data_IF_288096783983
#
_entry.id   IF_288096783983
#
_cell.length_a   1.000
_cell.length_b   1.000
_cell.length_c   1.000
_cell.angle_alpha   90.00
_cell.angle_beta   90.00
_cell.angle_gamma   90.00
#
_symmetry.space_group_name_H-M   'P 1'
#
loop_
_entity.id
_entity.type
_entity.pdbx_description
1 polymer ?
#
# COMPACT_ATOMS: atom_id res chain seq x y z
N UNK A 1 -27.25 15.53 62.84
CA UNK A 1 -26.88 16.21 61.76
C UNK A 1 -25.53 14.77 60.87
N UNK A 2 -26.46 14.71 59.79
CA UNK A 2 -25.43 13.63 58.37
C UNK A 2 -25.45 14.89 57.45
N UNK A 3 -23.58 14.46 57.35
CA UNK A 3 -23.45 15.65 56.10
C UNK A 3 -23.04 14.03 55.31
N UNK A 4 -23.80 14.91 53.74
CA UNK A 4 -23.95 14.14 52.70
C UNK A 4 -22.93 14.13 52.09
N UNK A 5 -21.62 13.60 51.37
CA UNK A 5 -20.82 13.90 50.34
C UNK A 5 -21.61 13.79 49.00
N UNK A 6 -20.95 14.69 48.10
CA UNK A 6 -21.65 14.57 46.92
C UNK A 6 -20.23 13.37 45.94
N UNK A 7 -20.91 12.51 45.60
CA UNK A 7 -20.51 11.45 44.50
C UNK A 7 -20.04 12.47 43.07
N UNK A 8 -18.49 12.46 43.14
CA UNK A 8 -17.68 13.27 41.52
C UNK A 8 -18.41 11.96 40.89
N UNK A 9 -19.12 11.81 39.77
CA UNK A 9 -18.66 11.09 38.96
C UNK A 9 -17.70 11.70 37.64
N UNK A 10 -16.86 10.14 38.04
CA UNK A 10 -16.10 11.09 36.79
C UNK A 10 -16.05 10.10 35.44
N UNK A 11 -16.30 11.03 34.32
CA UNK A 11 -17.35 10.49 33.34
C UNK A 11 -15.98 10.32 32.51
N UNK A 12 -15.26 8.69 32.49
CA UNK A 12 -14.14 8.28 31.49
C UNK A 12 -14.79 8.56 29.90
N UNK A 13 -14.45 9.69 29.17
CA UNK A 13 -14.28 9.65 28.02
C UNK A 13 -13.33 8.78 27.09
N UNK A 14 -13.70 7.57 26.78
CA UNK A 14 -12.94 7.13 25.83
C UNK A 14 -12.65 7.57 24.69
N UNK A 15 -11.21 7.72 23.92
CA UNK A 15 -10.56 8.44 22.59
C UNK A 15 -10.70 7.15 22.33
N UNK A 16 -11.19 6.38 21.41
CA UNK A 16 -11.20 5.46 20.16
C UNK A 16 -11.40 6.51 19.16
N UNK A 17 -10.28 6.71 18.17
CA UNK A 17 -10.17 7.40 16.73
C UNK A 17 -9.20 7.97 16.17
N UNK A 18 -8.43 7.71 16.71
CA UNK A 18 -7.04 8.62 16.07
C UNK A 18 -5.87 7.61 15.49
N UNK A 19 -6.25 6.30 15.45
CA UNK A 19 -5.20 4.89 14.73
C UNK A 19 -5.54 4.85 13.31
N UNK A 20 -6.50 4.87 12.65
CA UNK A 20 -7.32 4.55 11.30
C UNK A 20 -6.94 6.17 10.69
N UNK A 21 -6.72 6.93 11.13
CA UNK A 21 -6.48 8.31 10.07
C UNK A 21 -4.97 8.45 10.27
N UNK A 22 -4.30 7.64 10.96
CA UNK A 22 -2.90 8.02 10.86
C UNK A 22 -2.01 7.40 9.72
N UNK A 23 -3.05 5.86 9.78
CA UNK A 23 -2.66 4.85 8.70
C UNK A 23 -2.76 5.18 7.12
N UNK A 24 -4.22 5.79 7.12
CA UNK A 24 -4.23 6.11 5.62
C UNK A 24 -3.47 7.42 5.30
N UNK A 25 -2.98 8.24 5.95
CA UNK A 25 -2.58 9.79 6.00
C UNK A 25 -0.85 9.19 5.72
N UNK A 26 -0.69 7.97 6.24
CA UNK A 26 1.03 7.51 5.58
C UNK A 26 0.84 6.76 4.39
N UNK A 27 -0.15 5.83 4.23
CA UNK A 27 -0.31 5.20 3.04
C UNK A 27 -0.27 6.38 1.36
N UNK A 28 -1.12 7.67 1.88
CA UNK A 28 -1.13 8.89 0.97
C UNK A 28 -0.17 9.37 0.86
N UNK A 29 1.00 9.37 1.54
CA UNK A 29 2.78 9.77 1.35
C UNK A 29 3.18 8.70 0.68
N UNK A 30 3.45 7.50 1.04
CA UNK A 30 3.85 6.27 0.55
C UNK A 30 3.82 6.50 -0.89
N UNK A 31 1.93 6.82 -1.82
CA UNK A 31 1.70 6.72 -3.11
C UNK A 31 2.29 7.57 -3.63
N UNK A 32 1.61 9.00 -3.18
CA UNK A 32 2.20 10.08 -3.83
C UNK A 32 4.02 10.43 -3.86
N UNK A 33 4.10 9.75 -2.71
CA UNK A 33 5.73 11.02 -2.72
C UNK A 33 6.83 10.10 -2.58
N UNK A 34 6.65 8.70 -1.87
CA UNK A 34 7.90 7.67 -1.93
C UNK A 34 8.35 6.89 -3.13
N UNK A 35 7.13 6.25 -3.06
CA UNK A 35 6.70 5.02 -3.97
C UNK A 35 6.76 5.48 -5.28
N UNK A 36 6.17 6.82 -5.30
CA UNK A 36 5.44 7.32 -6.63
C UNK A 36 4.03 6.30 -7.32
N UNK A 37 3.56 6.12 -6.85
CA UNK A 37 2.43 4.97 -7.32
C UNK A 37 1.90 5.84 -8.63
N UNK A 38 1.55 7.00 -8.17
CA UNK A 38 0.65 8.00 -8.89
C UNK A 38 1.39 7.79 -10.42
N UNK A 39 2.79 7.92 -10.41
CA UNK A 39 3.05 8.49 -11.68
C UNK A 39 2.62 7.18 -13.19
N UNK A 40 2.46 6.00 -12.39
CA UNK A 40 2.20 4.92 -13.27
C UNK A 40 0.41 4.82 -13.21
N UNK A 41 -0.17 4.74 -12.15
CA UNK A 41 -1.47 4.56 -11.49
C UNK A 41 -2.46 5.72 -11.26
N UNK A 42 -1.65 6.85 -12.00
CA UNK A 42 -2.53 8.31 -11.68
C UNK A 42 -2.69 8.52 -10.18
N UNK A 43 -3.03 9.62 -10.31
CA UNK A 43 -3.11 10.45 -8.53
C UNK A 43 -4.32 9.94 -7.84
N UNK A 44 -4.94 10.18 -8.64
CA UNK A 44 -6.43 9.35 -8.27
C UNK A 44 -6.63 7.65 -8.60
N UNK A 45 -5.51 7.13 -8.56
CA UNK A 45 -5.61 5.27 -8.33
C UNK A 45 -6.59 4.85 -10.11
N UNK A 46 -6.97 6.13 -10.62
CA UNK A 46 -7.99 5.57 -11.51
C UNK A 46 -6.71 4.63 -13.37
N UNK A 47 -6.00 4.23 -13.03
CA UNK A 47 -4.84 3.88 -14.19
C UNK A 47 -4.43 4.84 -15.49
N UNK A 48 -4.73 6.31 -15.12
CA UNK A 48 -4.22 7.17 -15.76
C UNK A 48 -3.00 8.14 -15.11
N UNK A 49 -1.50 7.57 -15.26
CA UNK A 49 -1.01 8.31 -15.00
C UNK A 49 0.20 8.95 -15.73
N UNK A 50 0.99 9.62 -15.88
CA UNK A 50 1.83 10.18 -16.28
C UNK A 50 2.15 9.94 -17.55
N UNK A 51 2.04 10.74 -18.53
CA UNK A 51 2.15 10.25 -20.25
C UNK A 51 3.83 9.78 -20.67
N UNK A 52 4.39 9.65 -19.50
CA UNK A 52 6.32 9.34 -19.69
C UNK A 52 5.78 7.90 -19.00
N UNK A 53 5.48 7.35 -18.43
CA UNK A 53 5.20 6.19 -17.96
C UNK A 53 5.20 5.18 -18.59
N UNK A 54 6.06 4.11 -18.18
CA UNK A 54 6.52 2.99 -19.27
C UNK A 54 5.26 2.28 -20.01
N UNK A 55 4.31 2.24 -19.48
CA UNK A 55 2.68 1.53 -20.06
C UNK A 55 1.58 2.08 -19.33
N UNK A 56 0.46 1.62 -19.80
CA UNK A 56 -1.04 1.28 -18.78
C UNK A 56 -0.81 0.54 -17.60
N UNK A 57 -0.95 0.89 -16.27
CA UNK A 57 -1.02 1.11 -15.12
C UNK A 57 -2.88 0.46 -15.02
N UNK A 58 -2.66 -0.50 -13.90
CA UNK A 58 -4.22 -1.04 -13.62
C UNK A 58 -5.12 0.05 -12.73
N UNK A 59 -6.16 0.44 -12.84
CA UNK A 59 -6.95 1.29 -12.75
C UNK A 59 -7.35 0.16 -11.28
N UNK A 60 -7.38 1.32 -9.49
CA UNK A 60 -6.84 0.51 -8.75
C UNK A 60 -8.18 0.60 -8.30
N UNK A 61 -9.52 1.65 -8.69
CA UNK A 61 -11.05 1.11 -8.16
C UNK A 61 -11.89 -0.10 -8.82
N UNK A 62 -10.96 -0.35 -9.65
CA UNK A 62 -11.39 -2.22 -10.02
C UNK A 62 -10.55 -3.20 -10.00
N UNK A 63 -9.99 -3.20 -8.90
CA UNK A 63 -9.18 -3.99 -8.46
C UNK A 63 -10.17 -4.99 -7.67
N UNK A 64 -9.19 -6.99 -7.70
CA UNK A 64 -10.19 -7.83 -7.37
C UNK A 64 -9.42 -8.45 -6.51
N UNK A 65 -8.14 -7.92 -6.10
CA UNK A 65 -7.43 -8.24 -5.44
C UNK A 65 -7.67 -8.23 -3.91
N UNK A 66 -7.24 -9.12 -3.19
CA UNK A 66 -7.53 -8.93 -1.81
C UNK A 66 -5.89 -8.06 -0.78
N UNK A 67 -5.60 -8.13 0.36
CA UNK A 67 -4.90 -7.65 1.09
C UNK A 67 -3.86 -8.39 0.48
N UNK A 68 -3.13 -9.72 1.10
CA UNK A 68 -2.59 -9.99 1.01
C UNK A 68 -2.00 -10.31 -0.53
N UNK A 69 -3.05 -10.64 -1.44
CA UNK A 69 -2.63 -10.41 -3.38
C UNK A 69 -1.90 -8.67 -3.07
N UNK A 70 -2.18 -7.75 -2.93
CA UNK A 70 -2.13 -6.50 -2.93
C UNK A 70 -0.67 -6.20 -2.59
N UNK A 71 -0.47 -6.77 -1.44
CA UNK A 71 0.95 -7.01 -0.78
C UNK A 71 1.99 -7.79 -1.27
N UNK A 72 1.19 -8.44 -2.13
CA UNK A 72 2.84 -9.79 -3.18
C UNK A 72 2.81 -9.00 -4.02
N UNK A 73 1.91 -8.22 -4.98
CA UNK A 73 2.18 -7.24 -6.38
C UNK A 73 3.07 -6.10 -5.74
N UNK A 74 2.66 -5.58 -4.45
CA UNK A 74 3.45 -4.69 -4.00
C UNK A 74 5.00 -5.12 -3.85
N UNK A 75 5.20 -5.91 -3.01
CA UNK A 75 6.39 -6.03 -2.68
C UNK A 75 6.89 -7.10 -4.20
N UNK A 76 6.44 -7.75 -5.03
CA UNK A 76 7.26 -8.24 -6.25
C UNK A 76 6.96 -8.01 -7.44
N UNK A 77 6.34 -7.04 -7.50
CA UNK A 77 5.71 -6.65 -8.93
C UNK A 77 5.01 -7.14 -9.57
N UNK A 78 4.99 -7.76 -11.01
CA UNK A 78 3.87 -8.23 -11.93
C UNK A 78 4.91 -8.34 -13.23
N UNK A 79 5.38 -9.60 -13.06
CA UNK A 79 5.67 -10.57 -14.00
C UNK A 79 5.46 -10.21 -15.33
N UNK A 80 6.53 -10.04 -16.48
CA UNK A 80 6.40 -9.51 -17.67
C UNK A 80 5.82 -8.05 -17.82
N UNK A 81 5.61 -7.17 -17.02
CA UNK A 81 4.89 -6.52 -16.60
C UNK A 81 6.10 -5.15 -16.30
N UNK A 82 5.63 -3.85 -16.55
CA UNK A 82 6.36 -2.58 -16.10
C UNK A 82 6.12 -2.40 -14.73
N UNK A 83 5.32 -3.29 -14.27
CA UNK A 83 4.77 -2.85 -12.54
C UNK A 83 6.04 -3.54 -11.97
N UNK A 84 7.14 -2.53 -11.06
CA UNK A 84 7.90 -2.62 -10.41
C UNK A 84 8.36 -3.68 -9.11
N UNK A 85 9.39 -4.71 -8.66
CA UNK A 85 8.95 -4.65 -6.99
C UNK A 85 9.58 -3.68 -6.24
N UNK A 86 8.97 -3.40 -4.92
CA UNK A 86 9.22 -2.62 -4.39
C UNK A 86 10.00 -3.01 -2.93
N UNK A 87 9.89 -4.25 -3.08
CA UNK A 87 11.35 -5.28 -2.07
C UNK A 87 12.57 -5.25 -2.81
N UNK A 88 13.58 -4.68 -2.12
CA UNK A 88 14.85 -4.87 -2.00
C UNK A 88 15.33 -6.46 -2.67
N UNK A 89 14.95 -7.17 -1.60
CA UNK A 89 15.00 -8.59 -1.43
C UNK A 89 14.17 -9.64 -2.69
N UNK A 90 13.43 -9.05 -3.33
CA UNK A 90 12.67 -9.72 -3.93
C UNK A 90 13.15 -10.81 -4.89
N UNK A 91 12.65 -11.59 -4.54
CA UNK A 91 13.36 -12.95 -5.90
C UNK A 91 14.61 -13.64 -5.44
N UNK A 92 14.95 -13.48 -4.52
CA UNK A 92 16.15 -13.75 -3.85
C UNK A 92 15.93 -15.23 -3.27
N UNK A 93 14.80 -15.79 -2.50
CA UNK A 93 14.54 -17.03 -1.97
C UNK A 93 12.89 -17.11 -2.26
N UNK A 94 12.63 -16.98 -3.22
CA UNK A 94 11.40 -17.66 -3.80
C UNK A 94 10.32 -17.55 -3.13
N UNK A 95 9.96 -15.78 -2.51
CA UNK A 95 9.59 -15.06 -1.99
C UNK A 95 8.44 -14.85 -2.56
N UNK A 96 8.54 -14.42 -4.00
CA UNK A 96 7.82 -13.81 -5.12
C UNK A 96 7.17 -14.99 -5.84
N UNK A 97 5.59 -15.24 -5.59
CA UNK A 97 4.95 -16.25 -6.54
C UNK A 97 5.46 -17.56 -6.36
N UNK A 98 6.79 -18.24 -5.42
CA UNK A 98 7.57 -18.95 -5.68
C UNK A 98 8.20 -19.09 -6.37
N UNK A 99 8.86 -18.30 -7.27
CA UNK A 99 9.85 -17.99 -8.30
C UNK A 99 10.93 -17.52 -8.07
N UNK A 100 12.22 -17.84 -8.62
CA UNK A 100 13.77 -16.87 -8.26
C UNK A 100 13.81 -16.01 -9.60
N UNK A 101 15.03 -14.91 -9.59
CA UNK A 101 15.39 -14.36 -10.79
C UNK A 101 15.24 -14.72 -11.48
N UNK A 102 15.63 -15.96 -11.75
CA UNK A 102 16.52 -17.32 -12.77
C UNK A 102 15.04 -17.46 -13.58
N UNK A 103 14.48 -18.22 -12.91
CA UNK A 103 12.99 -18.60 -13.04
C UNK A 103 12.04 -17.94 -14.42
N UNK A 104 12.66 -16.48 -14.04
CA UNK A 104 12.06 -15.11 -14.62
C UNK A 104 12.78 -15.03 -15.98
N UNK A 105 13.48 -14.60 -15.45
CA UNK A 105 14.48 -14.09 -16.55
C UNK A 105 14.35 -12.93 -17.67
N UNK A 106 13.90 -12.88 -18.63
CA UNK A 106 14.12 -11.34 -18.94
C UNK A 106 11.94 -10.88 -18.73
N UNK A 107 11.54 -11.65 -17.86
CA UNK A 107 10.28 -11.40 -17.37
C UNK A 107 9.97 -10.63 -16.01
N UNK A 108 11.49 -11.08 -14.90
CA UNK A 108 11.84 -10.29 -13.98
C UNK A 108 10.82 -8.75 -14.19
N UNK A 109 10.44 -8.44 -13.09
CA UNK A 109 9.52 -7.46 -12.92
C UNK A 109 10.98 -6.16 -12.32
N UNK A 110 11.23 -4.73 -13.22
CA UNK A 110 12.34 -3.94 -12.69
C UNK A 110 12.26 -3.96 -11.47
N UNK A 111 13.31 -2.85 -10.77
CA UNK A 111 13.42 -2.33 -9.77
C UNK A 111 12.63 -0.83 -9.91
N UNK A 112 11.98 -0.13 -8.51
CA UNK A 112 11.61 0.72 -8.92
C UNK A 112 12.31 2.01 -9.09
N UNK A 113 11.91 2.63 -9.62
CA UNK A 113 12.57 4.21 -10.39
C UNK A 113 12.91 4.79 -8.94
N UNK A 114 11.82 4.79 -8.36
CA UNK A 114 11.70 6.09 -6.54
C UNK A 114 12.73 5.41 -5.81
N UNK A 115 12.18 4.35 -5.15
CA UNK A 115 13.27 4.05 -3.63
C UNK A 115 11.80 2.28 -3.30
N UNK A 116 13.04 1.12 -2.85
CA UNK A 116 12.65 0.30 -2.14
C UNK A 116 11.89 0.39 -1.22
N UNK A 117 10.42 -0.11 -0.64
CA UNK A 117 9.71 -0.32 0.68
C UNK A 117 10.07 -1.02 1.59
N UNK A 118 10.10 -0.92 2.39
CA UNK A 118 10.09 -1.75 3.98
C UNK A 118 8.39 -2.60 4.01
N UNK A 119 9.02 -3.93 4.55
CA UNK A 119 7.52 -4.48 4.76
C UNK A 119 6.01 -3.53 5.37
N UNK A 120 6.41 -2.56 6.56
CA UNK A 120 5.68 -2.15 7.21
C UNK A 120 5.07 -1.05 5.86
N UNK A 121 5.59 -0.29 4.88
CA UNK A 121 4.88 0.52 4.18
C UNK A 121 4.50 -0.24 2.73
N UNK A 122 4.93 -1.69 2.65
CA UNK A 122 4.57 -1.90 1.57
C UNK A 122 3.05 -2.82 2.10
N UNK A 123 2.64 -3.20 3.67
CA UNK A 123 1.31 -3.17 4.19
C UNK A 123 0.53 -1.84 4.28
N UNK A 124 1.22 -1.05 4.68
CA UNK A 124 0.04 0.62 4.50
C UNK A 124 -0.12 0.80 3.65
N UNK A 125 0.71 0.56 2.20
CA UNK A 125 0.32 0.95 1.34
C UNK A 125 -0.83 0.35 0.52
N UNK A 126 -0.83 -1.09 0.60
CA UNK A 126 -2.32 -2.28 0.25
C UNK A 126 -3.26 -1.52 0.69
N UNK A 127 -2.82 -1.19 2.26
CA UNK A 127 -4.52 -0.89 3.38
C UNK A 127 -4.92 0.70 2.63
N UNK A 128 -3.71 1.36 2.22
CA UNK A 128 -4.01 3.04 1.95
C UNK A 128 -5.18 2.46 0.23
N UNK A 129 -4.67 1.74 -0.44
CA UNK A 129 -5.24 1.50 -1.42
C UNK A 129 -6.92 0.46 -1.63
N UNK A 130 -7.04 -0.25 -0.48
CA UNK A 130 -7.94 -0.85 -0.50
C UNK A 130 -9.30 -0.25 0.28
N UNK A 131 -8.55 1.11 1.32
CA UNK A 131 -9.55 1.86 2.00
C UNK A 131 -10.35 2.89 0.85
N UNK A 132 -9.06 3.52 0.31
CA UNK A 132 -9.06 4.99 -0.60
C UNK A 132 -9.98 4.46 -1.59
N UNK A 133 -9.66 3.17 -2.46
CA UNK A 133 -9.84 3.31 -4.26
C UNK A 133 -11.09 2.39 -4.09
N UNK A 134 -10.55 0.90 -3.78
CA UNK A 134 -11.42 -0.21 -4.14
C UNK A 134 -12.72 -0.23 -3.36
N UNK A 135 -12.92 0.82 -2.24
CA UNK A 135 -14.28 0.48 -1.16
C UNK A 135 -15.54 1.71 -2.03
N UNK A 136 -15.22 2.18 -3.67
CA UNK A 136 -16.14 2.85 -3.59
C UNK A 136 -17.00 2.03 -5.42
#
# INVERSE_FOLDING_TARGET
MRRRLPIVGITLVLLAGAAGAQDVSFGDRLYHEKADCQFCHGVNGDGRGDPRSPGKASDLHRTKLDREQLVEVIKCGRPGSEMPHFDKYAYEEKDCYGLSAADLGAQAPPAPHSTSLTKREIEALADYILTTYKSK
#
